data_IF_992147895027
#
_entry.id   IF_992147895027
#
_cell.length_a   1.000
_cell.length_b   1.000
_cell.length_c   1.000
_cell.angle_alpha   90.00
_cell.angle_beta   90.00
_cell.angle_gamma   90.00
#
_symmetry.space_group_name_H-M   'P 1'
#
loop_
_entity.id
_entity.type
_entity.pdbx_description
1 polymer ?
#
# COMPACT_ATOMS: atom_id res chain seq x y z
N UNK A 1 27.57 34.94 -16.44
CA UNK A 1 28.71 34.93 -15.94
C UNK A 1 29.50 33.38 -15.94
N UNK A 2 30.13 32.70 -16.69
CA UNK A 2 30.18 31.25 -16.68
C UNK A 2 30.58 30.39 -15.97
N UNK A 3 30.08 30.00 -14.67
CA UNK A 3 30.57 28.83 -14.23
C UNK A 3 31.23 27.33 -14.27
N UNK A 4 31.78 27.44 -15.89
CA UNK A 4 31.65 26.15 -16.64
C UNK A 4 33.19 26.38 -16.50
N UNK A 5 34.04 27.42 -16.51
CA UNK A 5 35.43 28.05 -16.69
C UNK A 5 36.56 27.11 -15.42
N UNK A 6 35.65 26.85 -14.44
CA UNK A 6 36.74 26.40 -13.33
C UNK A 6 36.82 24.80 -13.09
N UNK A 7 36.24 23.83 -14.16
CA UNK A 7 36.29 22.53 -14.25
C UNK A 7 37.57 22.50 -15.54
N UNK A 8 38.89 22.38 -14.63
CA UNK A 8 39.84 22.10 -15.53
C UNK A 8 40.14 20.29 -14.97
N UNK A 9 39.40 19.52 -16.55
CA UNK A 9 39.71 18.21 -16.80
C UNK A 9 41.37 17.98 -17.05
N UNK A 10 42.22 17.48 -16.38
CA UNK A 10 43.36 17.32 -15.90
C UNK A 10 43.35 15.70 -17.00
N UNK A 11 43.43 14.90 -17.99
CA UNK A 11 43.63 13.98 -18.81
C UNK A 11 44.90 13.08 -18.20
N UNK A 12 45.34 13.23 -17.65
CA UNK A 12 47.20 13.23 -16.99
C UNK A 12 46.83 12.46 -15.85
N UNK A 13 45.99 12.87 -14.80
CA UNK A 13 45.92 12.35 -13.82
C UNK A 13 44.98 11.10 -13.63
N UNK A 14 44.39 10.40 -15.20
CA UNK A 14 43.55 9.11 -14.84
C UNK A 14 44.72 8.25 -15.04
N UNK A 15 45.07 7.32 -13.64
CA UNK A 15 45.59 6.46 -13.53
C UNK A 15 45.33 5.05 -13.86
N UNK A 16 45.68 3.91 -14.36
CA UNK A 16 44.78 2.67 -14.08
C UNK A 16 43.92 2.31 -12.95
N UNK A 17 44.51 2.44 -11.71
CA UNK A 17 43.87 2.16 -10.84
C UNK A 17 42.19 2.87 -11.05
N UNK A 18 41.81 4.35 -10.98
CA UNK A 18 40.82 4.72 -11.06
C UNK A 18 39.92 4.40 -12.05
N UNK A 19 40.48 3.81 -13.15
CA UNK A 19 39.80 3.24 -14.46
C UNK A 19 39.31 1.84 -13.61
N UNK A 20 40.26 1.38 -13.42
CA UNK A 20 39.47 -0.48 -12.42
C UNK A 20 38.90 -0.39 -11.38
N UNK A 21 38.28 1.04 -10.70
CA UNK A 21 37.56 1.03 -9.66
C UNK A 21 36.70 1.89 -10.25
N UNK A 22 35.87 2.56 -11.02
CA UNK A 22 35.10 2.81 -12.12
C UNK A 22 34.17 1.27 -12.59
N UNK A 23 35.53 0.56 -13.34
CA UNK A 23 34.64 -0.49 -13.89
C UNK A 23 34.39 -1.52 -12.79
N UNK A 24 34.50 -2.05 -11.70
CA UNK A 24 34.42 -2.40 -10.54
C UNK A 24 32.93 -1.93 -10.50
N UNK A 25 32.74 -0.72 -9.77
CA UNK A 25 31.88 0.11 -9.63
C UNK A 25 30.57 0.03 -10.45
N UNK A 26 30.73 -0.28 -11.55
CA UNK A 26 29.60 -0.15 -12.32
C UNK A 26 29.39 -1.68 -12.58
N UNK A 27 30.22 -2.55 -12.78
CA UNK A 27 29.69 -4.09 -12.56
C UNK A 27 28.81 -4.64 -11.61
N UNK A 28 29.62 -3.83 -10.04
CA UNK A 28 29.17 -4.73 -8.97
C UNK A 28 27.36 -3.87 -8.95
N UNK A 29 27.16 -2.70 -9.29
CA UNK A 29 25.64 -2.56 -9.59
C UNK A 29 25.04 -3.01 -10.48
N UNK A 30 25.63 -3.16 -11.47
CA UNK A 30 24.99 -3.69 -12.99
C UNK A 30 24.27 -5.27 -11.93
N UNK A 31 25.38 -5.78 -11.16
CA UNK A 31 24.83 -7.51 -11.30
C UNK A 31 24.57 -7.17 -10.07
N UNK A 32 24.04 -6.52 -8.98
CA UNK A 32 23.26 -6.09 -7.76
C UNK A 32 21.79 -5.71 -8.41
N UNK A 33 21.84 -5.24 -9.67
CA UNK A 33 20.20 -4.84 -10.45
C UNK A 33 19.89 -6.40 -11.32
N UNK A 34 20.52 -6.92 -11.79
CA UNK A 34 20.35 -8.24 -12.82
C UNK A 34 19.76 -9.05 -11.75
N UNK A 35 20.52 -9.55 -10.82
CA UNK A 35 20.55 -9.88 -8.88
C UNK A 35 18.75 -9.97 -8.74
N UNK A 36 18.52 -9.05 -8.41
CA UNK A 36 17.20 -8.09 -7.82
C UNK A 36 16.28 -8.42 -8.91
N UNK A 37 16.32 -7.92 -9.88
CA UNK A 37 15.44 -7.97 -11.05
C UNK A 37 14.71 -9.92 -11.41
N UNK A 38 16.18 -10.75 -11.40
CA UNK A 38 15.99 -12.03 -11.21
C UNK A 38 15.22 -12.77 -9.92
N UNK A 39 15.44 -12.20 -8.76
CA UNK A 39 14.85 -12.24 -7.59
C UNK A 39 13.11 -11.99 -7.46
N UNK A 40 12.89 -10.58 -7.58
CA UNK A 40 11.77 -10.76 -8.27
C UNK A 40 10.80 -10.79 -8.97
N UNK A 41 11.35 -11.63 -10.47
CA UNK A 41 11.14 -12.49 -11.34
C UNK A 41 10.20 -13.90 -11.02
N UNK A 42 11.14 -14.26 -10.17
CA UNK A 42 11.08 -15.63 -9.51
C UNK A 42 9.80 -16.09 -8.19
N UNK A 43 10.08 -14.49 -7.44
CA UNK A 43 9.25 -14.59 -6.45
C UNK A 43 7.88 -15.53 -6.83
N UNK A 44 6.81 -13.98 -7.84
CA UNK A 44 5.70 -15.05 -8.05
C UNK A 44 5.10 -16.27 -8.63
N UNK A 45 6.45 -16.75 -9.32
CA UNK A 45 6.14 -18.17 -9.76
C UNK A 45 6.33 -18.93 -8.63
N UNK A 46 7.25 -18.84 -7.23
CA UNK A 46 6.99 -19.90 -6.19
C UNK A 46 6.08 -19.52 -5.33
N UNK A 47 5.45 -18.54 -5.58
CA UNK A 47 4.15 -18.56 -4.47
C UNK A 47 3.01 -18.82 -5.08
N UNK A 48 2.81 -18.36 -6.25
CA UNK A 48 1.44 -19.57 -7.27
C UNK A 48 1.99 -20.51 -6.84
N UNK A 49 3.21 -21.67 -7.14
CA UNK A 49 3.17 -22.41 -6.76
C UNK A 49 2.71 -23.55 -5.30
N UNK A 50 3.05 -22.43 -4.35
CA UNK A 50 2.86 -23.17 -3.20
C UNK A 50 0.76 -22.55 -2.81
N UNK A 51 0.49 -21.99 -3.57
CA UNK A 51 -0.71 -21.34 -3.59
C UNK A 51 -1.62 -22.50 -4.06
N UNK A 52 -1.15 -22.90 -5.45
CA UNK A 52 -1.57 -24.20 -6.21
C UNK A 52 -1.60 -25.63 -5.73
N UNK A 53 -0.33 -25.71 -4.61
CA UNK A 53 -0.27 -27.10 -3.91
C UNK A 53 -1.38 -26.63 -3.06
N UNK A 54 -2.05 -26.15 -2.15
CA UNK A 54 -2.65 -25.77 -1.59
C UNK A 54 -4.46 -26.14 -1.53
N UNK A 55 -4.27 -25.00 -2.94
CA UNK A 55 -5.44 -25.32 -3.23
C UNK A 55 -6.11 -26.60 -4.34
N UNK A 56 -4.88 -27.53 -4.39
CA UNK A 56 -5.19 -28.59 -4.80
C UNK A 56 -5.53 -29.94 -4.10
N UNK A 57 -5.24 -29.67 -3.10
CA UNK A 57 -5.02 -30.51 -1.21
C UNK A 57 -6.43 -30.29 -0.82
N UNK A 58 -7.20 -28.64 -1.15
CA UNK A 58 -8.11 -28.38 -0.58
C UNK A 58 -9.32 -29.05 -1.70
N UNK A 59 -9.16 -29.89 -2.87
CA UNK A 59 -10.16 -30.53 -3.52
C UNK A 59 -10.89 -29.16 -4.64
N UNK A 60 -10.04 -28.01 -4.93
CA UNK A 60 -10.49 -26.87 -5.71
C UNK A 60 -9.82 -27.04 -7.13
N UNK A 61 -9.91 -27.82 -8.07
CA UNK A 61 -8.75 -28.07 -9.00
C UNK A 61 -9.00 -27.29 -9.69
N UNK A 62 -10.27 -26.21 -10.02
CA UNK A 62 -10.92 -25.62 -11.12
C UNK A 62 -9.59 -24.28 -10.42
N UNK A 63 -9.85 -23.79 -9.52
CA UNK A 63 -9.14 -22.56 -8.81
C UNK A 63 -7.86 -22.85 -8.72
N UNK A 64 -7.56 -23.75 -9.00
CA UNK A 64 -5.61 -24.28 -8.71
C UNK A 64 -5.39 -24.24 -10.31
N UNK A 65 -6.28 -24.22 -11.54
CA UNK A 65 -5.73 -24.18 -12.65
C UNK A 65 -5.59 -22.74 -12.74
N UNK A 66 -6.57 -21.75 -12.71
CA UNK A 66 -6.58 -20.24 -12.43
C UNK A 66 -5.53 -19.52 -11.75
N UNK A 67 -5.15 -20.56 -10.43
CA UNK A 67 -4.44 -19.60 -9.45
C UNK A 67 -2.88 -19.46 -10.08
N UNK A 68 -2.81 -17.85 -10.33
CA UNK A 68 -1.27 -17.91 -10.71
C UNK A 68 -1.20 -17.41 -11.96
N UNK A 69 -2.36 -17.55 -12.91
CA UNK A 69 -2.66 -16.72 -14.04
C UNK A 69 -2.50 -15.15 -13.98
N UNK A 70 -1.22 -14.84 -14.82
CA UNK A 70 -0.79 -13.36 -14.57
C UNK A 70 -2.30 -12.05 -14.74
N UNK A 71 -2.93 -11.96 -13.82
CA UNK A 71 -3.64 -10.88 -14.64
C UNK A 71 -3.35 -9.29 -14.52
N UNK A 72 -3.16 -8.81 -15.83
CA UNK A 72 -2.63 -7.20 -16.22
C UNK A 72 -3.16 -6.46 -15.07
N UNK A 73 -1.94 -5.58 -14.78
CA UNK A 73 -1.65 -4.44 -13.58
C UNK A 73 -3.16 -3.74 -14.20
N UNK A 74 -3.13 -3.20 -15.18
CA UNK A 74 -4.45 -2.21 -15.71
C UNK A 74 -5.51 -2.65 -15.45
N UNK A 75 -5.92 -4.03 -15.06
CA UNK A 75 -6.86 -4.71 -14.97
C UNK A 75 -7.57 -4.76 -13.29
N UNK A 76 -6.45 -5.09 -12.30
CA UNK A 76 -6.46 -5.08 -11.56
C UNK A 76 -6.80 -3.35 -10.57
N UNK A 77 -5.72 -2.55 -11.37
CA UNK A 77 -6.36 -1.05 -11.06
C UNK A 77 -7.72 -0.17 -11.46
N UNK A 78 -8.41 -1.20 -12.95
CA UNK A 78 -9.77 -0.68 -13.27
C UNK A 78 -10.41 -1.16 -12.22
N UNK A 79 -10.25 -2.34 -11.36
CA UNK A 79 -11.48 -3.26 -10.51
C UNK A 79 -11.19 -2.52 -9.21
N UNK A 80 -10.20 -2.19 -8.82
CA UNK A 80 -9.52 -1.37 -7.17
C UNK A 80 -9.88 -0.02 -7.51
N UNK A 81 -10.14 0.46 -8.57
CA UNK A 81 -10.43 1.89 -8.99
C UNK A 81 -12.46 1.95 -8.51
N UNK A 82 -12.95 0.46 -9.53
CA UNK A 82 -14.66 0.75 -9.45
C UNK A 82 -15.08 0.57 -7.69
N UNK A 83 -14.18 -0.64 -7.43
CA UNK A 83 -14.56 -0.64 -5.77
C UNK A 83 -14.47 0.66 -4.90
N UNK A 84 -13.53 1.68 -5.04
CA UNK A 84 -13.12 2.72 -4.31
C UNK A 84 -14.01 3.74 -4.72
N UNK A 85 -14.31 3.88 -6.33
CA UNK A 85 -15.84 4.87 -6.19
C UNK A 85 -16.92 3.73 -5.87
N UNK A 86 -17.30 3.02 -6.08
CA UNK A 86 -18.91 2.52 -5.09
C UNK A 86 -18.99 2.38 -4.09
N UNK A 87 -17.62 2.31 -3.13
CA UNK A 87 -17.51 2.39 -1.62
C UNK A 87 -17.82 4.15 -1.39
N UNK A 88 -16.77 4.50 -2.26
CA UNK A 88 -17.18 6.23 -2.06
C UNK A 88 -18.55 6.25 -1.68
N UNK A 89 -19.27 6.54 -3.34
CA UNK A 89 -20.98 6.53 -3.11
C UNK A 89 -21.67 6.27 -1.52
N UNK A 90 -21.35 4.93 -1.78
CA UNK A 90 -21.98 4.49 -0.08
C UNK A 90 -21.47 5.34 1.28
N UNK A 91 -20.49 5.98 1.06
CA UNK A 91 -20.16 6.72 2.56
C UNK A 91 -21.40 7.97 2.42
N UNK A 92 -22.51 8.15 3.12
CA UNK A 92 -23.17 9.54 3.48
C UNK A 92 -21.95 10.50 4.14
N UNK A 93 -22.01 11.38 3.00
CA UNK A 93 -21.61 12.46 2.96
C UNK A 93 -21.57 13.77 4.92
N UNK A 94 -20.92 13.38 5.85
CA UNK A 94 -21.61 13.65 7.08
C UNK A 94 -21.30 15.28 7.31
N UNK A 95 -21.87 15.65 7.18
CA UNK A 95 -21.62 17.55 7.41
C UNK A 95 -21.41 17.73 8.43
N UNK A 96 -20.13 17.93 8.52
CA UNK A 96 -19.29 18.47 9.90
C UNK A 96 -20.06 20.19 10.71
N UNK A 97 -21.05 20.17 10.40
CA UNK A 97 -21.80 21.86 10.80
C UNK A 97 -22.99 20.86 12.00
N UNK A 98 -22.39 20.91 12.79
CA UNK A 98 -23.12 20.12 14.26
C UNK A 98 -23.74 21.97 14.30
N UNK A 99 -24.67 21.96 14.21
CA UNK A 99 -25.51 23.09 14.35
C UNK A 99 -26.83 23.19 15.67
N UNK A 100 -25.90 22.82 16.78
CA UNK A 100 -26.92 22.84 17.94
C UNK A 100 -27.30 24.29 18.13
N UNK A 101 -28.92 23.56 17.81
CA UNK A 101 -30.05 24.22 18.15
C UNK A 101 -29.84 24.40 20.01
N UNK A 102 -29.90 25.23 20.48
CA UNK A 102 -30.13 25.06 21.85
C UNK A 102 -31.84 25.06 22.01
N UNK A 103 -32.66 24.13 21.82
CA UNK A 103 -34.12 24.51 21.92
C UNK A 103 -33.71 24.53 23.72
N UNK A 104 -34.15 25.20 24.17
CA UNK A 104 -33.98 25.44 25.78
C UNK A 104 -34.90 24.07 26.46
N UNK A 105 -34.65 22.97 26.37
CA UNK A 105 -35.29 21.90 27.15
C UNK A 105 -33.70 21.75 28.31
N UNK A 106 -34.11 22.31 29.35
CA UNK A 106 -33.34 22.24 30.54
C UNK A 106 -33.06 20.54 31.28
N UNK A 107 -33.36 19.61 30.16
CA UNK A 107 -33.14 18.05 30.52
C UNK A 107 -32.89 17.64 29.09
N UNK A 108 -32.00 16.50 28.73
CA UNK A 108 -31.92 15.28 27.91
C UNK A 108 -32.83 14.18 28.47
N UNK A 109 -32.93 13.90 27.49
CA UNK A 109 -33.86 12.13 27.98
C UNK A 109 -33.42 10.72 27.82
N UNK A 110 -31.58 11.50 27.53
CA UNK A 110 -30.84 10.14 27.41
C UNK A 110 -30.13 10.05 29.08
N UNK A 111 -30.15 10.70 29.87
CA UNK A 111 -29.36 10.98 31.25
C UNK A 111 -30.19 12.21 32.48
N UNK A 112 -31.49 12.00 32.36
CA UNK A 112 -32.40 12.52 33.47
C UNK A 112 -32.41 11.50 35.11
N UNK A 113 -31.50 12.12 35.42
CA UNK A 113 -30.82 11.22 36.87
C UNK A 113 -32.69 11.06 37.85
N UNK A 114 -33.34 11.36 37.26
CA UNK A 114 -34.68 12.05 38.40
C UNK A 114 -35.76 10.79 38.15
N UNK A 115 -34.90 9.47 37.24
CA UNK A 115 -36.24 8.15 36.81
C UNK A 115 -35.53 7.40 37.80
N UNK A 116 -33.67 7.22 38.06
CA UNK A 116 -33.03 6.48 39.07
C UNK A 116 -33.41 6.81 40.70
N UNK A 117 -34.09 7.62 41.08
CA UNK A 117 -33.99 8.07 42.44
C UNK A 117 -35.21 7.95 43.40
N UNK A 118 -36.41 7.41 42.96
CA UNK A 118 -37.89 7.47 43.16
C UNK A 118 -38.39 5.74 43.53
N UNK A 119 -37.07 4.75 43.83
CA UNK A 119 -37.14 3.60 44.17
C UNK A 119 -37.12 2.65 45.35
N UNK A 120 -36.55 3.50 46.94
CA UNK A 120 -36.12 2.56 47.99
C UNK A 120 -37.36 2.90 48.84
N UNK A 121 -37.88 1.51 48.52
CA UNK A 121 -39.08 1.17 49.66
C UNK A 121 -38.30 0.37 50.34
N UNK A 122 -38.70 0.78 51.56
CA UNK A 122 -38.22 -0.36 52.51
C UNK A 122 -39.64 -0.63 53.19
N UNK A 123 -39.85 -2.18 53.92
CA UNK A 123 -40.57 -3.01 54.48
C UNK A 123 -41.14 -1.71 55.55
#
# INVERSE_FOLDING_TARGET
MNLFLWIQLNPDALTADHLMLAVIGYTVVFLALLLLYVFFRQLPKLLAFNLRRKLRKEGEPEKAATAGSAIPGEVNAAIATAIFLYLNELHDHETAVLTITKAAKSYSPWNSKIYNVTHFRRF
#
